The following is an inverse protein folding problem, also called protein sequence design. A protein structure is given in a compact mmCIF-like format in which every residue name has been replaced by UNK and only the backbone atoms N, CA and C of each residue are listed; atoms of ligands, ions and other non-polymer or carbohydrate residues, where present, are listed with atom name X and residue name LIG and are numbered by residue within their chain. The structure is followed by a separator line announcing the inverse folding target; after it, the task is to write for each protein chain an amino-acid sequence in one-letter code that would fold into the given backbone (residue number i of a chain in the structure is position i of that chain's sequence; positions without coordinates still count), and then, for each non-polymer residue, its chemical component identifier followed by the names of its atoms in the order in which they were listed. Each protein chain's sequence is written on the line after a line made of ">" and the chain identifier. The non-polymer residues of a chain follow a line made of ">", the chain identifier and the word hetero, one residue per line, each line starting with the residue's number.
data_IF_342856638244
#
_entry.id   IF_342856638244
#
_cell.length_a   1.000
_cell.length_b   1.000
_cell.length_c   1.000
_cell.angle_alpha   90.00
_cell.angle_beta   90.00
_cell.angle_gamma   90.00
#
_symmetry.space_group_name_H-M   'P 1'
#
loop_
_entity.id
_entity.type
_entity.pdbx_description
1 polymer ?
#
# COMPACT_ATOMS: atom_id res chain seq x y z
N UNK A 1 -8.79 15.14 -15.70
CA UNK A 1 -9.40 14.01 -15.23
C UNK A 1 -10.13 13.71 -13.95
N UNK A 2 -11.09 13.50 -13.45
CA UNK A 2 -11.18 13.21 -11.85
C UNK A 2 -11.54 11.42 -12.13
N UNK A 3 -10.99 11.16 -11.11
CA UNK A 3 -10.49 9.41 -11.05
C UNK A 3 -11.02 10.07 -9.44
N UNK A 4 -12.16 8.52 -9.23
CA UNK A 4 -12.23 7.93 -8.23
C UNK A 4 -11.71 7.05 -7.52
N UNK A 5 -11.53 7.13 -6.35
CA UNK A 5 -10.70 5.83 -5.51
C UNK A 5 -11.93 5.19 -4.80
N UNK A 6 -12.11 3.76 -5.45
CA UNK A 6 -13.63 2.80 -4.96
C UNK A 6 -13.29 1.42 -4.51
N UNK A 7 -13.60 1.20 -3.70
CA UNK A 7 -13.20 -0.36 -3.17
C UNK A 7 -13.16 -1.86 -4.14
N UNK A 8 -12.39 -1.95 -4.40
CA UNK A 8 -12.30 -3.41 -5.24
C UNK A 8 -13.60 -4.60 -5.08
N UNK A 9 -14.54 -4.71 -5.08
CA UNK A 9 -15.74 -5.07 -4.68
C UNK A 9 -15.44 -6.69 -5.72
N UNK A 10 -16.67 -7.57 -5.27
CA UNK A 10 -16.58 -8.93 -6.44
C UNK A 10 -16.92 -8.70 -7.57
N UNK A 11 -18.31 -7.07 -7.74
CA UNK A 11 -18.27 -7.15 -8.82
C UNK A 11 -17.23 -6.67 -9.54
N UNK A 12 -16.70 -5.40 -9.50
CA UNK A 12 -15.45 -5.25 -10.06
C UNK A 12 -14.59 -5.90 -10.36
N UNK A 13 -14.02 -7.06 -9.80
CA UNK A 13 -13.49 -8.46 -9.81
C UNK A 13 -13.76 -8.98 -10.66
N UNK A 14 -15.23 -9.36 -11.24
CA UNK A 14 -16.32 -9.95 -12.23
C UNK A 14 -15.84 -9.41 -13.78
N UNK A 15 -15.30 -7.97 -13.57
CA UNK A 15 -15.17 -7.55 -14.91
C UNK A 15 -14.14 -8.01 -15.97
N UNK A 16 -13.08 -8.45 -14.99
CA UNK A 16 -11.94 -9.43 -15.29
C UNK A 16 -10.67 -8.38 -15.67
N UNK A 17 -10.55 -6.93 -15.51
CA UNK A 17 -9.67 -6.25 -15.58
C UNK A 17 -8.37 -6.58 -14.98
N UNK A 18 -8.82 -7.35 -13.84
CA UNK A 18 -7.31 -7.76 -13.03
C UNK A 18 -6.31 -8.29 -14.37
N UNK A 19 -6.42 -9.04 -14.96
CA UNK A 19 -5.77 -9.97 -15.92
C UNK A 19 -5.05 -9.11 -17.29
N UNK A 20 -5.32 -8.06 -17.50
CA UNK A 20 -4.87 -7.25 -18.26
C UNK A 20 -3.97 -6.01 -17.21
N UNK A 21 -3.83 -6.15 -16.28
CA UNK A 21 -3.44 -4.87 -15.12
C UNK A 21 -1.63 -5.14 -15.51
N UNK A 22 -0.57 -4.20 -16.12
CA UNK A 22 0.45 -4.54 -15.77
C UNK A 22 1.57 -2.98 -15.10
N UNK A 23 2.30 -3.57 -14.82
CA UNK A 23 3.54 -2.71 -13.91
C UNK A 23 4.35 -2.20 -14.74
N UNK A 24 5.04 -0.87 -14.96
CA UNK A 24 6.81 -1.23 -15.51
C UNK A 24 7.03 -1.95 -14.65
N UNK A 25 8.13 -2.51 -15.36
CA UNK A 25 9.05 -3.34 -14.97
C UNK A 25 10.28 -2.75 -14.44
N UNK A 26 10.42 -1.10 -14.80
CA UNK A 26 11.61 -0.50 -14.46
C UNK A 26 11.22 0.08 -13.44
N UNK A 27 9.85 -0.24 -12.71
CA UNK A 27 9.62 0.51 -11.13
C UNK A 27 9.21 -0.27 -10.58
N UNK A 28 9.24 -1.53 -10.40
CA UNK A 28 9.18 -2.79 -9.63
C UNK A 28 9.79 -3.87 -9.79
N UNK A 29 11.14 -4.67 -9.23
CA UNK A 29 11.51 -5.99 -9.75
C UNK A 29 10.51 -7.38 -9.65
N UNK A 30 9.54 -7.21 -9.48
CA UNK A 30 8.40 -8.28 -9.80
C UNK A 30 6.72 -8.19 -10.14
N UNK A 31 6.58 -7.40 -11.58
CA UNK A 31 5.58 -7.13 -11.68
C UNK A 31 4.42 -7.56 -11.90
N UNK A 32 4.36 -9.02 -12.35
CA UNK A 32 3.41 -9.44 -11.91
C UNK A 32 2.56 -10.11 -10.61
N UNK A 33 3.96 -9.81 -9.70
CA UNK A 33 3.11 -9.93 -8.24
C UNK A 33 1.80 -9.33 -7.84
N UNK A 34 1.61 -8.12 -8.45
CA UNK A 34 1.05 -7.30 -8.36
C UNK A 34 -0.53 -7.75 -9.13
N UNK A 35 -0.11 -8.35 -10.38
CA UNK A 35 -1.24 -8.54 -11.07
C UNK A 35 -1.76 -10.11 -10.66
N UNK A 36 -1.26 -10.87 -9.93
CA UNK A 36 -1.51 -12.38 -9.02
C UNK A 36 -2.37 -11.84 -7.88
N UNK A 37 -1.62 -10.79 -7.30
CA UNK A 37 -2.73 -9.97 -6.31
C UNK A 37 -3.96 -9.78 -6.26
N UNK A 38 -4.32 -9.17 -7.42
CA UNK A 38 -5.44 -8.44 -7.71
C UNK A 38 -6.44 -9.61 -8.38
N UNK A 39 -5.97 -11.05 -9.01
CA UNK A 39 -6.62 -11.79 -9.42
C UNK A 39 -6.97 -12.94 -8.50
N UNK A 40 -5.79 -13.32 -7.53
CA UNK A 40 -6.43 -14.25 -6.65
C UNK A 40 -6.30 -13.93 -5.13
N UNK A 41 -5.69 -13.28 -4.59
CA UNK A 41 -5.89 -12.75 -3.40
C UNK A 41 -6.47 -11.40 -2.83
N UNK A 42 -6.90 -10.63 -3.62
CA UNK A 42 -7.65 -9.26 -2.85
C UNK A 42 -8.47 -9.26 -2.53
N UNK A 43 -9.81 -9.98 -3.37
CA UNK A 43 -10.75 -10.45 -2.76
C UNK A 43 -11.10 -11.29 -1.48
N UNK A 44 -10.14 -12.56 -1.34
CA UNK A 44 -9.71 -13.15 -0.51
C UNK A 44 -9.46 -12.37 0.59
N UNK A 45 -8.67 -11.32 0.77
CA UNK A 45 -7.82 -10.55 1.98
C UNK A 45 -9.19 -9.55 2.29
N UNK A 46 -9.92 -8.95 1.15
CA UNK A 46 -10.84 -8.15 1.64
C UNK A 46 -12.04 -8.68 2.18
N UNK A 47 -12.72 -9.84 2.14
CA UNK A 47 -13.63 -10.88 2.73
C UNK A 47 -12.79 -11.47 3.85
N UNK A 48 -12.06 -11.53 4.34
CA UNK A 48 -10.82 -12.19 5.59
C UNK A 48 -10.60 -11.37 6.47
N UNK A 49 -10.52 -9.72 6.25
CA UNK A 49 -10.15 -9.07 6.75
C UNK A 49 -9.16 -8.72 7.11
N UNK A 50 -7.91 -9.52 6.08
CA UNK A 50 -6.48 -9.28 6.13
C UNK A 50 -6.14 -7.87 6.00
N UNK A 51 -6.87 -7.62 4.38
CA UNK A 51 -6.24 -6.18 4.08
C UNK A 51 -8.05 -5.62 3.28
N UNK A 52 -8.13 -4.20 3.19
CA UNK A 52 -8.65 -3.59 1.85
C UNK A 52 -8.46 -3.05 0.72
N UNK A 53 -8.75 -4.30 -0.04
CA UNK A 53 -8.18 -3.05 -1.43
C UNK A 53 -8.96 -2.06 -1.97
N UNK A 54 -8.58 -1.35 -2.50
CA UNK A 54 -8.89 0.34 -3.14
C UNK A 54 -8.60 0.05 -4.85
N UNK A 55 -9.51 0.80 -6.12
CA UNK A 55 -8.73 0.49 -7.12
C UNK A 55 -9.24 1.92 -7.40
N UNK A 56 -8.71 2.48 -8.93
CA UNK A 56 -9.25 3.37 -9.77
C UNK A 56 -9.29 3.14 -10.92
N UNK A 57 -10.44 3.49 -11.53
CA UNK A 57 -10.85 2.91 -12.76
C UNK A 57 -10.90 3.81 -14.05
N UNK A 58 -10.54 3.91 -14.60
CA UNK A 58 -10.68 5.04 -16.00
C UNK A 58 -12.31 5.53 -16.17
N UNK A 59 -12.32 5.90 -16.81
CA UNK A 59 -14.33 6.98 -16.77
C UNK A 59 -14.96 5.91 -17.78
N UNK A 60 -14.57 4.82 -18.56
CA UNK A 60 -15.23 3.88 -19.04
C UNK A 60 -15.21 2.79 -17.93
N UNK A 61 -14.67 2.29 -17.04
CA UNK A 61 -14.73 1.01 -16.23
C UNK A 61 -14.27 0.15 -17.27
N UNK A 62 -13.32 0.49 -18.14
CA UNK A 62 -12.68 -0.95 -19.08
C UNK A 62 -11.14 -1.48 -18.29
N UNK A 63 -10.42 -0.42 -17.50
CA UNK A 63 -9.41 -0.60 -16.82
C UNK A 63 -9.02 0.10 -15.78
N UNK A 64 -8.05 -0.69 -14.90
CA UNK A 64 -7.61 -0.02 -13.72
C UNK A 64 -6.04 0.66 -14.28
N UNK A 65 -6.03 2.03 -13.44
CA UNK A 65 -5.29 3.27 -13.63
C UNK A 65 -4.29 2.89 -12.56
N UNK A 66 -4.23 1.88 -11.30
CA UNK A 66 -3.18 1.96 -9.95
C UNK A 66 -4.60 1.08 -8.81
N UNK A 67 -3.86 0.45 -8.28
CA UNK A 67 -4.74 0.11 -7.16
C UNK A 67 -3.67 0.48 -5.43
N UNK A 68 -4.36 -0.26 -4.16
CA UNK A 68 -3.90 0.29 -2.95
C UNK A 68 -4.47 -1.03 -1.77
N UNK A 69 -3.52 -1.78 -1.26
CA UNK A 69 -4.45 -2.85 -0.45
C UNK A 69 -3.88 -2.24 0.56
N UNK A 70 -4.47 -1.65 2.05
CA UNK A 70 -4.25 -1.24 3.37
C UNK A 70 -4.42 -2.34 4.54
N UNK A 71 -3.91 -2.37 5.85
CA UNK A 71 -4.31 -3.45 6.67
C UNK A 71 -3.96 -2.73 7.92
N UNK A 72 -4.09 -2.61 9.04
CA UNK A 72 -3.94 -2.35 10.31
C UNK A 72 -2.94 -3.65 10.50
N UNK A 73 -1.95 -2.96 11.33
CA UNK A 73 -0.45 -3.33 11.54
C UNK A 73 0.53 -2.86 13.07
N UNK A 74 1.45 -3.22 13.45
CA UNK A 74 2.07 -2.73 14.48
C UNK A 74 3.41 -2.18 13.80
N UNK A 75 3.72 -1.15 14.54
CA UNK A 75 5.44 -0.92 14.56
C UNK A 75 6.37 -1.52 15.49
N UNK A 76 6.86 -2.77 15.50
CA UNK A 76 7.49 -3.41 16.68
C UNK A 76 8.61 -1.98 17.04
N UNK A 77 8.57 -1.22 18.16
CA UNK A 77 9.92 -0.54 18.99
C UNK A 77 10.97 -1.45 19.60
N UNK A 78 12.01 -1.66 19.82
CA UNK A 78 12.62 -2.02 20.13
C UNK A 78 13.44 -1.03 21.15
N UNK A 79 13.06 -1.16 22.36
CA UNK A 79 13.25 0.14 23.12
C UNK A 79 14.22 -0.54 24.26
N UNK A 80 14.99 -1.43 23.64
CA UNK A 80 16.05 -2.38 24.60
C UNK A 80 16.15 -2.65 25.89
N UNK A 81 14.65 -2.61 26.10
CA UNK A 81 14.20 -3.30 27.39
C UNK A 81 13.66 -4.78 27.21
N UNK A 82 13.40 -5.10 28.31
CA UNK A 82 12.71 -6.54 28.41
C UNK A 82 11.39 -6.86 27.34
N UNK A 83 10.58 -6.16 26.89
CA UNK A 83 9.54 -6.08 26.24
C UNK A 83 9.75 -5.29 24.52
N UNK A 84 8.89 -5.16 24.31
CA UNK A 84 8.81 -4.49 22.54
C UNK A 84 7.31 -4.42 22.97
N UNK A 85 7.20 -3.08 22.57
CA UNK A 85 6.16 -2.66 22.45
C UNK A 85 5.97 -1.98 21.12
N UNK A 86 4.26 -2.58 20.76
CA UNK A 86 4.03 -2.04 19.47
C UNK A 86 3.45 -0.84 19.22
N UNK A 87 3.68 0.01 18.36
CA UNK A 87 2.89 0.94 17.56
C UNK A 87 1.57 1.17 16.61
N UNK A 88 0.44 1.26 17.25
CA UNK A 88 -0.37 1.21 15.77
C UNK A 88 -0.19 1.84 14.88
N UNK A 89 -0.22 1.00 13.69
CA UNK A 89 0.23 1.50 12.52
C UNK A 89 -0.86 1.15 11.50
N UNK A 90 -1.04 1.74 10.05
CA UNK A 90 -1.59 1.19 9.00
C UNK A 90 -0.78 1.20 7.65
N UNK A 91 -0.88 -0.22 7.06
CA UNK A 91 0.60 -0.17 6.58
C UNK A 91 -0.10 -0.25 4.61
N UNK A 92 0.33 0.28 4.10
CA UNK A 92 0.20 0.40 2.69
C UNK A 92 1.16 -1.09 2.11
N UNK A 93 0.02 -1.90 2.00
CA UNK A 93 0.32 -3.48 2.04
C UNK A 93 0.85 -3.75 0.62
N UNK A 94 0.31 -3.09 -0.81
CA UNK A 94 0.33 -3.69 -2.07
C UNK A 94 0.16 -1.93 -2.32
N UNK A 95 1.00 -1.81 -3.44
CA UNK A 95 0.40 -0.26 -4.26
C UNK A 95 1.20 -0.18 -5.66
N UNK A 96 0.12 -0.06 -6.59
CA UNK A 96 0.77 -0.23 -7.89
C UNK A 96 0.20 0.85 -9.03
N UNK A 97 0.69 1.11 -9.87
CA UNK A 97 0.20 1.76 -11.09
C UNK A 97 0.23 1.37 -12.37
N UNK A 98 -1.08 1.18 -12.98
CA UNK A 98 -0.53 0.56 -14.71
C UNK A 98 0.59 1.06 -15.19
N UNK A 99 1.45 0.50 -15.96
CA UNK A 99 2.46 0.88 -16.85
C UNK A 99 1.84 1.84 -17.41
N UNK A 100 0.79 2.47 -18.45
CA UNK A 100 -0.07 3.15 -19.21
C UNK A 100 -0.16 4.10 -18.48
N UNK A 101 0.15 4.31 -17.66
CA UNK A 101 -0.73 5.62 -16.62
C UNK A 101 0.40 6.16 -15.53
N UNK A 102 1.59 5.49 -15.87
CA UNK A 102 3.26 5.94 -15.10
C UNK A 102 3.00 7.27 -15.71
N UNK A 103 3.81 8.25 -13.99
CA UNK A 103 3.96 9.48 -14.41
C UNK A 103 2.73 10.61 -14.20
N UNK A 104 1.54 10.36 -14.25
CA UNK A 104 0.43 10.94 -14.02
C UNK A 104 -0.02 11.30 -12.79
N UNK A 105 0.60 10.88 -11.78
CA UNK A 105 0.33 11.36 -10.02
C UNK A 105 -0.62 10.30 -9.80
N UNK A 106 -1.02 8.99 -10.26
CA UNK A 106 -1.77 7.86 -9.70
C UNK A 106 -1.27 7.13 -8.71
N UNK A 107 0.21 7.02 -8.50
CA UNK A 107 0.95 6.76 -7.49
C UNK A 107 0.92 7.39 -6.45
N UNK A 108 0.40 8.55 -6.54
CA UNK A 108 0.31 9.98 -5.22
C UNK A 108 -0.65 10.03 -4.23
N UNK A 109 -1.86 9.87 -5.58
CA UNK A 109 -3.36 9.88 -5.37
C UNK A 109 -3.56 8.64 -4.53
N UNK A 110 -2.93 7.55 -4.65
CA UNK A 110 -3.27 6.60 -3.64
C UNK A 110 -2.35 6.26 -2.20
N UNK A 111 -1.24 7.08 -2.09
CA UNK A 111 -0.84 7.62 -1.20
C UNK A 111 -1.17 8.61 -0.17
N UNK A 112 -1.73 9.38 -1.06
CA UNK A 112 -3.02 10.40 -0.36
C UNK A 112 -4.12 10.09 0.16
N UNK A 113 -4.69 8.81 -0.41
CA UNK A 113 -5.82 8.16 0.01
C UNK A 113 -5.86 7.49 1.69
N UNK A 114 -4.02 6.98 1.33
CA UNK A 114 -3.61 6.15 2.63
C UNK A 114 -3.46 6.94 3.71
N UNK A 115 -3.01 7.97 3.99
CA UNK A 115 -3.09 9.16 4.97
C UNK A 115 -4.56 9.77 5.19
N UNK A 116 -5.02 10.03 4.36
CA UNK A 116 -6.18 10.41 4.59
C UNK A 116 -7.24 9.77 5.22
N UNK A 117 -6.96 8.71 5.10
CA UNK A 117 -7.76 6.97 5.74
C UNK A 117 -7.29 6.65 6.87
N UNK A 118 -5.83 6.87 7.29
CA UNK A 118 -5.30 7.13 8.67
C UNK A 118 -5.70 8.41 9.76
N UNK A 119 -5.84 9.72 9.10
CA UNK A 119 -6.56 10.51 9.41
C UNK A 119 -7.79 10.52 10.14
N UNK A 120 -8.81 10.12 9.18
CA UNK A 120 -9.98 9.59 9.39
C UNK A 120 -10.34 8.70 10.54
N UNK A 121 -9.17 7.34 10.82
CA UNK A 121 -9.35 7.05 11.49
C UNK A 121 -9.18 7.48 13.01
N UNK A 122 -7.98 8.05 12.50
CA UNK A 122 -7.61 8.06 13.86
C UNK A 122 -8.71 9.42 14.56
N UNK A 123 -9.03 10.66 14.30
CA UNK A 123 -10.44 11.17 14.89
C UNK A 123 -11.44 10.75 14.79
N UNK A 124 -11.79 9.55 14.99
CA UNK A 124 -13.17 8.83 15.21
C UNK A 124 -12.96 7.83 15.92
N UNK A 125 -12.61 6.44 15.41
CA UNK A 125 -12.59 5.18 15.46
C UNK A 125 -11.20 4.68 16.05
N UNK A 126 -9.90 5.10 15.91
CA UNK A 126 -8.83 4.02 16.06
C UNK A 126 -7.74 4.55 16.08
N UNK A 127 -6.51 4.21 17.03
CA UNK A 127 -5.17 5.57 17.01
C UNK A 127 -4.55 4.76 16.04
N UNK A 128 -3.90 5.67 14.96
CA UNK A 128 -2.52 5.30 13.92
C UNK A 128 -1.76 5.88 14.40
N UNK A 129 -1.00 5.69 15.03
CA UNK A 129 0.26 6.80 15.05
C UNK A 129 1.51 6.44 13.33
N UNK A 130 1.58 5.64 12.64
CA UNK A 130 2.41 5.66 11.99
C UNK A 130 1.73 5.02 10.31
N UNK A 131 2.16 4.95 9.65
CA UNK A 131 1.99 4.51 8.03
C UNK A 131 3.49 3.91 7.77
N UNK A 132 2.88 2.64 7.50
CA UNK A 132 3.95 1.62 7.00
C UNK A 132 4.12 1.41 5.54
N UNK A 133 5.55 1.36 5.11
CA UNK A 133 5.11 -0.12 3.47
C UNK A 133 6.94 -0.74 3.53
N UNK A 134 6.94 -1.61 2.93
CA UNK A 134 8.35 -2.25 1.86
C UNK A 134 8.16 -1.59 0.54
N UNK A 135 9.34 -0.79 0.36
CA UNK A 135 9.21 0.36 -0.69
C UNK A 135 10.27 -1.00 -1.34
N UNK A 136 9.74 -0.85 -2.91
CA UNK A 136 10.78 -1.55 -3.74
C UNK A 136 12.36 -0.66 -4.12
N UNK A 137 13.26 -1.16 -4.24
CA UNK A 137 14.52 -0.41 -4.32
C UNK A 137 14.14 0.94 -5.64
N UNK A 138 13.41 0.34 -6.55
CA UNK A 138 13.77 1.57 -7.30
C UNK A 138 11.84 2.71 -7.32
N UNK A 139 11.35 2.18 -5.80
CA UNK A 139 10.19 3.17 -5.64
C UNK A 139 10.49 3.79 -4.25
N UNK A 140 11.61 3.70 -3.72
CA UNK A 140 12.02 4.21 -2.75
C UNK A 140 12.06 6.17 -2.73
N UNK A 141 12.99 6.41 -3.51
CA UNK A 141 12.81 8.03 -4.40
C UNK A 141 11.57 8.47 -4.28
N UNK A 142 10.24 7.69 -4.88
CA UNK A 142 9.01 8.25 -5.24
C UNK A 142 8.71 8.63 -3.55
N UNK A 143 8.83 7.18 -2.62
CA UNK A 143 7.74 7.68 -1.27
C UNK A 143 9.04 8.89 -0.07
N UNK A 144 10.38 8.73 -0.42
CA UNK A 144 10.93 9.92 0.15
C UNK A 144 10.66 11.30 -0.48
N UNK A 145 10.11 11.48 -1.42
CA UNK A 145 9.20 12.65 -1.83
C UNK A 145 8.14 12.76 -1.22
N UNK A 146 7.12 11.88 -0.73
CA UNK A 146 6.29 12.16 -0.14
C UNK A 146 6.31 11.90 1.38
N UNK A 147 7.59 12.30 2.02
CA UNK A 147 7.71 12.64 3.20
C UNK A 147 8.21 11.14 4.16
N UNK A 148 8.21 9.69 3.21
CA UNK A 148 8.32 8.70 4.05
C UNK A 148 9.98 8.69 4.56
N UNK A 149 10.24 7.63 5.43
CA UNK A 149 11.75 7.82 6.01
C UNK A 149 11.78 6.41 6.09
N UNK A 150 13.05 5.97 6.00
CA UNK A 150 13.85 4.59 5.94
C UNK A 150 14.00 4.05 7.17
N UNK A 151 13.70 2.86 7.72
CA UNK A 151 13.00 2.28 8.72
C UNK A 151 14.72 2.38 9.07
N UNK A 152 15.16 2.63 10.30
CA UNK A 152 16.64 2.32 10.84
C UNK A 152 16.65 1.47 11.39
N UNK A 153 17.84 0.78 12.49
CA UNK A 153 18.07 -0.28 13.03
C UNK A 153 17.51 -0.18 14.43
N UNK A 154 16.58 0.46 14.57
CA UNK A 154 15.67 0.26 15.96
C UNK A 154 14.25 -0.43 15.70
N UNK A 155 13.98 -1.11 14.76
CA UNK A 155 12.96 -1.18 14.33
C UNK A 155 12.85 -2.85 13.42
N UNK A 156 12.36 -4.01 14.77
CA UNK A 156 11.88 -5.04 14.40
C UNK A 156 10.85 -5.13 12.99
N UNK A 157 11.46 -5.66 11.89
CA UNK A 157 10.87 -5.76 10.78
C UNK A 157 10.59 -7.57 11.03
N UNK A 158 9.03 -7.52 10.57
CA UNK A 158 8.19 -8.88 9.90
C UNK A 158 9.43 -9.50 9.27
N UNK A 159 9.34 -11.27 9.39
CA UNK A 159 10.32 -12.18 8.90
C UNK A 159 10.04 -12.02 7.61
N UNK A 160 8.60 -11.78 7.23
CA UNK A 160 8.86 -12.07 5.49
C UNK A 160 9.25 -10.76 4.46
N UNK A 161 9.82 -10.01 4.85
CA UNK A 161 10.42 -9.03 4.63
C UNK A 161 12.26 -8.57 4.41
N UNK A 162 12.79 -9.92 5.62
CA UNK A 162 13.75 -10.34 5.36
C UNK A 162 14.44 -10.66 4.14
N UNK A 163 13.65 -11.45 3.76
CA UNK A 163 14.20 -11.93 2.27
C UNK A 163 14.10 -11.46 1.09
N UNK A 164 13.61 -10.10 1.32
CA UNK A 164 12.95 -9.00 0.08
C UNK A 164 14.04 -7.91 -0.23
N UNK A 165 14.39 -7.90 -1.32
CA UNK A 165 15.13 -6.56 -1.46
C UNK A 165 13.86 -5.29 -1.25
N UNK A 166 13.23 -4.87 -0.46
CA UNK A 166 12.07 -4.10 -0.12
C UNK A 166 13.14 -3.27 0.80
N UNK A 167 12.96 -2.12 0.71
CA UNK A 167 13.27 -1.02 2.09
C UNK A 167 12.18 -0.78 2.81
N UNK A 168 12.33 -1.11 3.89
CA UNK A 168 11.29 -0.53 4.91
C UNK A 168 11.10 0.51 4.99
N UNK A 169 9.74 1.36 5.16
CA UNK A 169 9.79 3.00 5.44
C UNK A 169 8.83 3.18 6.14
N UNK A 170 8.46 4.50 6.55
CA UNK A 170 7.64 4.74 7.25
C UNK A 170 7.06 6.66 6.95
N UNK A 171 5.34 6.80 7.74
CA UNK A 171 5.63 8.28 8.05
C UNK A 171 5.43 8.15 9.26
N UNK A 172 5.18 9.15 10.19
CA UNK A 172 4.93 9.52 11.33
C UNK A 172 3.38 10.84 11.00
N UNK A 173 2.10 10.22 11.35
CA UNK A 173 1.02 11.24 11.05
C UNK A 173 1.41 12.22 12.05
N UNK A 174 1.63 12.39 13.04
CA UNK A 174 1.36 12.91 14.52
C UNK A 174 2.87 13.86 15.11
N UNK A 175 3.57 14.46 14.80
CA UNK A 175 4.80 14.81 15.75
C UNK A 175 4.23 15.26 17.16
#
# INVERSE_FOLDING_TARGET
>A
MTYSIEPYTLEIARLGLASKFEVNPNSCGNSDHFKEYLMYSAIQDNTSGMAKTHVILNENRSEFLGFISLKATSLLIDSGEKYTSGCPALEIYQLAVNKNYTGQSIGTKLVYFAIATAHMLNESHLGIKYILLAADAQAVGFYEKLEFEKIGNYYQIPKYHENSNCVPMFMQLFT
#
